data_IF_750230077762
#
_entry.id   IF_750230077762
#
_cell.length_a   1.000
_cell.length_b   1.000
_cell.length_c   1.000
_cell.angle_alpha   90.00
_cell.angle_beta   90.00
_cell.angle_gamma   90.00
#
_symmetry.space_group_name_H-M   'P 1'
#
loop_
_entity.id
_entity.type
_entity.pdbx_description
1 polymer ?
#
# COMPACT_ATOMS: atom_id res chain seq x y z
N UNK A 1 6.17 2.34 8.82
CA UNK A 1 6.33 2.09 9.87
C UNK A 1 6.52 0.93 9.33
N UNK A 2 5.81 0.55 7.73
CA UNK A 2 6.42 -0.80 6.75
C UNK A 2 7.50 -0.82 6.21
N UNK A 3 8.30 0.21 6.34
CA UNK A 3 10.01 0.53 5.55
C UNK A 3 10.57 -0.50 6.16
N UNK A 4 11.03 -0.46 7.27
CA UNK A 4 11.58 -0.96 8.37
C UNK A 4 12.01 -2.46 7.99
N UNK A 5 10.96 -3.48 7.92
CA UNK A 5 10.89 -4.44 7.64
C UNK A 5 11.03 -5.11 6.16
N UNK A 6 10.62 -3.87 5.23
CA UNK A 6 11.05 -4.15 3.82
C UNK A 6 12.44 -3.94 3.75
N UNK A 7 13.24 -3.32 4.24
CA UNK A 7 14.27 -3.11 4.16
C UNK A 7 15.29 -3.84 5.15
N UNK A 8 15.18 -4.49 5.78
CA UNK A 8 15.60 -5.61 6.46
C UNK A 8 15.59 -7.11 5.91
N UNK A 9 14.45 -7.68 5.05
CA UNK A 9 14.15 -8.48 4.33
C UNK A 9 15.05 -7.92 2.87
N UNK A 10 15.21 -6.81 1.99
CA UNK A 10 16.16 -6.40 1.18
C UNK A 10 17.60 -6.55 1.37
N UNK A 11 18.05 -6.24 3.25
CA UNK A 11 19.62 -5.97 3.10
C UNK A 11 19.58 -7.70 3.84
N UNK A 12 18.78 -8.41 4.00
CA UNK A 12 19.20 -9.98 4.06
C UNK A 12 19.73 -10.69 3.13
N UNK A 13 18.94 -10.33 1.79
CA UNK A 13 19.46 -10.99 0.77
C UNK A 13 20.78 -10.40 0.19
N UNK A 14 20.62 -8.79 0.07
CA UNK A 14 21.86 -8.88 -0.78
C UNK A 14 22.81 -8.66 -0.26
N UNK A 15 23.06 -8.59 1.47
CA UNK A 15 24.28 -8.86 2.23
C UNK A 15 24.69 -10.23 2.32
N UNK A 16 23.92 -11.00 1.96
CA UNK A 16 24.58 -12.76 2.10
C UNK A 16 25.25 -12.43 0.39
N UNK A 17 24.80 -11.61 -0.62
CA UNK A 17 25.54 -12.04 -1.38
C UNK A 17 26.94 -11.08 -2.06
N UNK A 18 27.29 -10.02 -0.65
CA UNK A 18 28.12 -9.37 -0.89
C UNK A 18 27.73 -7.89 -1.25
N UNK A 19 26.89 -7.85 -1.26
CA UNK A 19 25.86 -6.19 -1.79
C UNK A 19 25.79 -5.76 -0.56
N UNK A 20 26.15 -4.08 -0.75
CA UNK A 20 25.62 -3.44 -0.24
C UNK A 20 24.53 -1.99 -0.29
N UNK A 21 23.72 -1.54 0.62
CA UNK A 21 22.72 -0.91 0.81
C UNK A 21 22.88 0.93 0.33
N UNK A 22 22.25 1.56 -0.59
CA UNK A 22 22.18 2.71 -0.45
C UNK A 22 20.67 3.47 -0.46
N UNK A 23 20.42 3.46 0.92
CA UNK A 23 19.12 3.77 1.32
C UNK A 23 18.50 5.31 0.52
N UNK A 24 17.49 5.67 -0.18
CA UNK A 24 17.33 7.34 -0.39
C UNK A 24 15.91 7.11 0.28
N UNK A 25 15.32 8.51 0.85
CA UNK A 25 14.27 8.48 1.39
C UNK A 25 13.34 9.46 0.49
N UNK A 26 12.46 9.14 -0.34
CA UNK A 26 11.85 10.12 -1.38
C UNK A 26 10.43 11.03 -0.64
N UNK A 27 10.32 10.29 0.45
CA UNK A 27 8.93 11.03 1.30
C UNK A 27 7.69 11.17 0.73
N UNK A 28 7.83 10.34 -0.58
CA UNK A 28 6.56 10.07 -1.19
C UNK A 28 6.47 11.41 -2.04
N UNK A 29 7.95 11.95 -2.21
CA UNK A 29 7.89 13.35 -3.17
C UNK A 29 8.37 13.00 -4.50
N UNK A 30 7.50 13.26 -5.57
CA UNK A 30 8.09 12.76 -7.17
C UNK A 30 9.40 13.53 -7.45
N UNK A 31 9.53 15.33 -6.69
CA UNK A 31 10.73 15.64 -7.17
C UNK A 31 11.91 15.69 -6.44
N UNK A 32 11.38 14.55 -5.24
CA UNK A 32 12.73 14.05 -4.58
C UNK A 32 12.66 13.34 -4.90
N UNK A 33 12.12 11.73 -5.41
CA UNK A 33 12.56 11.03 -6.30
C UNK A 33 13.38 10.70 -7.59
N UNK A 34 12.88 12.09 -8.85
CA UNK A 34 13.76 12.60 -9.50
C UNK A 34 15.12 13.07 -9.35
N UNK A 35 15.58 13.26 -8.28
CA UNK A 35 16.66 13.98 -7.45
C UNK A 35 17.26 12.87 -7.15
N UNK A 36 16.78 11.79 -6.51
CA UNK A 36 17.29 10.65 -6.13
C UNK A 36 18.27 9.71 -7.32
N UNK A 37 17.26 10.00 -8.49
CA UNK A 37 17.28 9.02 -9.57
C UNK A 37 18.50 9.42 -10.16
N UNK A 38 18.64 11.09 -10.15
CA UNK A 38 20.11 11.72 -10.51
C UNK A 38 20.87 11.40 -10.09
N UNK A 39 21.21 11.55 -8.64
CA UNK A 39 22.05 11.24 -7.84
C UNK A 39 22.61 10.01 -8.07
N UNK A 40 22.03 8.77 -8.01
CA UNK A 40 22.13 7.22 -8.04
C UNK A 40 22.73 7.31 -9.55
N UNK A 41 22.35 7.94 -10.63
CA UNK A 41 22.92 7.77 -11.90
C UNK A 41 24.23 8.25 -12.08
N UNK A 42 24.72 9.51 -11.25
CA UNK A 42 26.17 9.66 -10.68
C UNK A 42 27.06 8.68 -10.73
N UNK A 43 26.63 7.48 -9.29
CA UNK A 43 27.10 6.47 -8.57
C UNK A 43 27.64 5.48 -9.66
N UNK A 44 28.54 4.60 -9.09
CA UNK A 44 28.77 3.26 -9.86
C UNK A 44 27.62 2.60 -8.62
N UNK A 45 26.35 2.18 -8.90
CA UNK A 45 25.69 1.12 -8.52
C UNK A 45 25.20 0.40 -9.43
N UNK A 46 24.66 -0.85 -9.11
CA UNK A 46 24.99 -2.47 -9.81
C UNK A 46 23.25 -2.37 -10.14
N UNK A 47 22.25 -2.18 -9.28
CA UNK A 47 21.42 -1.79 -9.33
C UNK A 47 20.10 -1.11 -8.76
N UNK A 48 18.66 -0.70 -8.56
CA UNK A 48 17.93 0.15 -7.61
C UNK A 48 16.53 -1.13 -7.72
N UNK A 49 16.26 -0.80 -6.18
CA UNK A 49 14.87 -1.26 -5.85
C UNK A 49 14.04 0.14 -5.60
N UNK A 50 13.04 0.36 -5.80
CA UNK A 50 11.83 1.55 -6.16
C UNK A 50 10.63 1.25 -5.55
N UNK A 51 10.02 2.28 -4.83
CA UNK A 51 8.75 2.64 -3.99
C UNK A 51 8.56 3.18 -4.55
N UNK A 52 7.82 3.71 -5.72
CA UNK A 52 7.31 4.56 -6.51
C UNK A 52 6.16 5.64 -6.10
N UNK A 53 6.87 7.41 -5.88
CA UNK A 53 6.00 8.18 -5.06
C UNK A 53 4.75 8.58 -5.94
N UNK A 54 3.78 8.12 -4.61
CA UNK A 54 2.58 9.24 -5.69
C UNK A 54 2.45 8.14 -7.54
N UNK A 55 2.64 6.99 -7.36
CA UNK A 55 2.74 5.98 -8.02
C UNK A 55 1.36 6.20 -8.95
N UNK A 56 -0.18 6.60 -8.46
CA UNK A 56 -1.05 6.66 -8.99
C UNK A 56 -1.12 8.14 -9.58
N UNK A 57 0.02 8.74 -9.97
CA UNK A 57 0.16 9.95 -10.64
C UNK A 57 0.96 9.40 -11.87
N UNK A 58 0.58 10.27 -13.17
CA UNK A 58 1.63 10.55 -14.36
C UNK A 58 2.75 10.40 -13.43
N UNK A 59 4.21 9.83 -14.13
CA UNK A 59 5.66 9.56 -13.89
C UNK A 59 6.21 10.64 -14.95
N UNK A 60 6.50 12.13 -14.49
CA UNK A 60 7.12 12.77 -15.13
C UNK A 60 8.54 12.65 -15.47
N UNK A 61 9.19 12.11 -15.00
CA UNK A 61 10.63 12.03 -15.04
C UNK A 61 10.63 10.91 -15.77
N UNK A 62 10.16 10.32 -16.38
CA UNK A 62 10.00 8.69 -17.29
C UNK A 62 11.70 8.97 -17.67
N UNK A 63 12.60 9.85 -18.22
CA UNK A 63 13.31 9.70 -18.75
C UNK A 63 14.76 9.42 -17.81
N UNK A 64 14.50 9.31 -16.45
CA UNK A 64 15.48 8.81 -15.81
C UNK A 64 15.69 7.29 -15.58
N UNK A 65 14.35 6.68 -15.45
CA UNK A 65 14.16 5.38 -15.32
C UNK A 65 14.41 4.90 -17.24
N UNK A 66 14.35 5.57 -18.45
CA UNK A 66 14.80 5.27 -19.94
C UNK A 66 16.66 5.24 -19.55
N UNK A 67 17.10 6.14 -18.66
CA UNK A 67 19.07 6.18 -18.56
C UNK A 67 18.91 5.09 -17.70
N UNK A 68 18.36 4.75 -16.95
CA UNK A 68 18.88 3.42 -15.92
C UNK A 68 19.24 2.34 -17.18
N UNK A 69 18.01 1.48 -17.77
CA UNK A 69 17.52 1.05 -18.90
C UNK A 69 18.94 1.38 -19.93
N UNK A 70 19.11 2.29 -20.38
CA UNK A 70 20.37 3.24 -21.64
C UNK A 70 21.76 2.64 -20.79
N UNK A 71 22.28 2.53 -19.39
CA UNK A 71 23.50 2.06 -18.63
C UNK A 71 23.60 0.87 -18.08
N UNK A 72 22.00 0.14 -18.61
CA UNK A 72 21.69 -1.51 -18.27
C UNK A 72 22.05 -1.42 -16.89
N UNK A 73 21.29 -0.37 -15.75
CA UNK A 73 21.24 -0.52 -14.01
C UNK A 73 19.75 -1.61 -14.31
N UNK A 74 19.54 -2.65 -13.79
CA UNK A 74 18.27 -3.20 -13.73
C UNK A 74 17.72 -2.35 -12.29
N UNK A 75 16.37 -2.31 -12.62
CA UNK A 75 15.38 -2.16 -11.31
C UNK A 75 14.40 -2.79 -11.09
N UNK A 76 14.00 -2.59 -9.95
CA UNK A 76 12.29 -3.39 -9.33
C UNK A 76 11.75 -2.63 -8.92
N UNK A 77 10.45 -2.38 -9.27
CA UNK A 77 9.23 -1.93 -8.14
C UNK A 77 8.58 -2.57 -7.47
N UNK A 78 8.84 -1.75 -6.19
CA UNK A 78 8.28 -2.83 -5.04
C UNK A 78 6.90 -1.56 -4.37
N UNK A 79 5.73 -2.85 -3.79
CA UNK A 79 4.64 -2.33 -3.37
C UNK A 79 3.78 -1.25 -4.34
N UNK A 80 4.41 -0.46 -5.19
CA UNK A 80 3.19 -0.01 -6.35
C UNK A 80 4.25 0.16 -7.63
N UNK A 81 3.51 0.36 -8.59
CA UNK A 81 4.07 0.84 -9.89
C UNK A 81 3.45 1.74 -10.99
N UNK A 82 4.20 2.34 -11.76
CA UNK A 82 3.54 3.70 -12.32
C UNK A 82 3.15 3.00 -13.42
N UNK A 83 1.64 3.14 -14.27
CA UNK A 83 1.01 2.70 -14.92
C UNK A 83 1.44 2.70 -16.50
N UNK A 84 2.41 3.63 -16.79
CA UNK A 84 3.45 3.45 -17.77
C UNK A 84 4.72 2.77 -17.65
N UNK A 85 5.12 2.00 -16.79
CA UNK A 85 5.57 1.19 -16.58
C UNK A 85 5.47 -0.08 -15.92
N UNK A 86 4.30 -0.91 -16.08
CA UNK A 86 3.67 -2.16 -15.91
C UNK A 86 4.52 -2.99 -16.33
N UNK A 87 4.65 -3.10 -17.03
CA UNK A 87 5.95 -4.08 -17.90
C UNK A 87 7.24 -4.06 -17.37
N UNK A 88 7.39 -3.55 -16.20
CA UNK A 88 8.77 -3.79 -15.84
C UNK A 88 8.83 -4.71 -14.67
N UNK A 89 10.07 -5.38 -14.14
CA UNK A 89 10.18 -5.87 -13.09
C UNK A 89 9.49 -5.01 -12.07
N UNK A 90 8.74 -5.97 -11.06
CA UNK A 90 7.97 -5.97 -9.93
C UNK A 90 7.61 -7.08 -9.17
N UNK A 91 7.44 -6.21 -7.84
CA UNK A 91 6.76 -7.62 -6.44
C UNK A 91 6.22 -6.35 -5.96
N UNK A 92 4.62 -6.54 -5.75
CA UNK A 92 3.00 -6.52 -5.47
C UNK A 92 2.29 -7.10 -4.39
N UNK A 93 1.63 -6.58 -3.82
CA UNK A 93 0.37 -7.55 -3.32
C UNK A 93 -0.72 -7.19 -4.06
N UNK A 94 -1.43 -7.84 -4.03
CA UNK A 94 -3.00 -8.07 -4.68
C UNK A 94 -3.56 -7.14 -3.41
N UNK A 95 -3.71 -5.69 -4.06
CA UNK A 95 -4.42 -5.17 -3.23
C UNK A 95 -6.18 -4.88 -3.42
N UNK A 96 -6.23 -5.24 -4.78
CA UNK A 96 -7.61 -5.52 -5.23
C UNK A 96 -8.08 -6.86 -4.33
N UNK A 97 -7.31 -7.72 -4.28
CA UNK A 97 -7.71 -8.51 -3.71
C UNK A 97 -7.95 -8.51 -2.21
N UNK A 98 -7.16 -8.03 -1.78
CA UNK A 98 -7.11 -7.32 0.31
C UNK A 98 -8.33 -6.66 0.26
N UNK A 99 -8.46 -5.43 -0.72
CA UNK A 99 -9.62 -4.23 -0.08
C UNK A 99 -10.97 -5.51 -0.29
N UNK A 100 -11.35 -6.41 -1.23
CA UNK A 100 -12.14 -7.21 -1.53
C UNK A 100 -12.51 -7.93 -0.51
N UNK A 101 -11.34 -8.73 0.20
CA UNK A 101 -11.70 -10.03 1.14
C UNK A 101 -11.74 -9.13 2.67
N UNK A 102 -11.50 -7.66 3.07
CA UNK A 102 -11.79 -7.68 4.10
C UNK A 102 -12.96 -6.61 4.40
N UNK A 103 -13.79 -6.13 3.03
CA UNK A 103 -14.91 -5.20 3.04
C UNK A 103 -16.00 -7.21 2.71
N UNK A 104 -15.52 -7.99 1.90
CA UNK A 104 -16.28 -9.03 2.15
C UNK A 104 -16.65 -9.74 4.13
N UNK A 105 -15.57 -9.58 4.02
CA UNK A 105 -15.97 -9.64 6.03
C UNK A 105 -16.89 -9.21 6.59
N UNK A 106 -16.64 -7.73 6.34
CA UNK A 106 -17.35 -6.77 7.31
C UNK A 106 -19.25 -7.04 6.74
N UNK A 107 -19.48 -7.59 5.27
CA UNK A 107 -20.91 -7.71 4.86
C UNK A 107 -21.38 -8.96 5.26
N UNK A 108 -20.76 -9.94 5.70
CA UNK A 108 -20.83 -11.39 6.13
C UNK A 108 -20.93 -11.71 7.48
N UNK A 109 -20.44 -10.06 8.32
CA UNK A 109 -21.09 -10.08 9.23
C UNK A 109 -22.25 -8.95 9.96
N UNK A 110 -22.44 -8.75 8.64
CA UNK A 110 -24.21 -8.01 8.87
C UNK A 110 -24.30 -6.67 8.75
N UNK A 111 -22.75 -5.90 8.26
CA UNK A 111 -22.69 -4.52 8.10
C UNK A 111 -23.20 -4.43 6.93
N UNK A 112 -23.83 -2.85 6.90
CA UNK A 112 -25.00 -2.39 5.62
C UNK A 112 -23.88 -1.23 5.50
N UNK A 113 -23.98 0.09 6.12
CA UNK A 113 -23.17 1.59 6.06
C UNK A 113 -21.72 1.46 6.22
N UNK A 114 -21.16 0.50 5.37
CA UNK A 114 -20.12 0.95 5.44
C UNK A 114 -19.35 1.90 4.37
N UNK A 115 -18.73 2.40 5.33
CA UNK A 115 -17.59 3.42 4.67
C UNK A 115 -16.14 3.14 4.30
N UNK A 116 -15.76 3.51 3.52
CA UNK A 116 -13.91 3.42 2.63
C UNK A 116 -13.35 5.14 3.49
N UNK A 117 -12.20 4.79 3.69
CA UNK A 117 -10.95 5.35 3.69
C UNK A 117 -9.81 5.61 2.63
N UNK A 118 -9.44 5.81 1.23
CA UNK A 118 -8.44 5.48 0.44
C UNK A 118 -7.50 6.13 0.79
N UNK A 119 -6.54 6.17 -0.25
CA UNK A 119 -5.42 6.93 -0.78
C UNK A 119 -5.46 7.11 -1.83
N UNK A 120 -5.59 8.53 -2.35
CA UNK A 120 -5.93 8.82 -3.44
C UNK A 120 -4.33 9.17 -4.35
N UNK A 121 -3.70 9.29 -4.05
CA UNK A 121 -2.04 9.34 -5.12
C UNK A 121 -1.34 8.23 -5.00
N UNK A 122 -1.64 6.93 -4.77
CA UNK A 122 -0.86 5.88 -4.89
C UNK A 122 -1.95 4.35 -5.45
N UNK A 123 -1.08 3.58 -5.81
CA UNK A 123 -1.69 2.26 -6.71
C UNK A 123 -2.57 1.67 -6.02
N UNK A 124 -1.77 1.46 -4.58
CA UNK A 124 -2.47 0.70 -3.60
C UNK A 124 -3.93 1.00 -3.27
N UNK A 125 -3.81 2.24 -2.89
CA UNK A 125 -5.40 3.26 -2.65
C UNK A 125 -6.17 2.74 -3.19
N UNK A 126 -6.27 3.42 -4.46
CA UNK A 126 -7.04 2.50 -5.71
C UNK A 126 -7.53 1.59 -5.81
N UNK A 127 -6.37 0.34 -5.55
CA UNK A 127 -6.48 -0.67 -5.82
C UNK A 127 -7.44 -1.57 -4.66
N UNK A 128 -7.06 -1.24 -3.86
CA UNK A 128 -7.71 -1.49 -2.31
C UNK A 128 -9.42 -1.27 -2.55
N UNK A 129 -9.62 0.13 -2.61
CA UNK A 129 -10.67 1.05 -3.20
C UNK A 129 -11.82 -0.07 -4.62
N UNK A 130 -10.94 -0.07 -5.23
CA UNK A 130 -11.69 -1.64 -6.27
C UNK A 130 -12.07 -2.60 -5.92
N UNK A 131 -11.18 -3.34 -4.61
CA UNK A 131 -11.40 -4.02 -3.75
C UNK A 131 -13.10 -3.90 -3.44
N UNK A 132 -13.02 -2.62 -2.36
CA UNK A 132 -14.14 -2.91 -1.52
C UNK A 132 -15.26 -2.35 -2.77
N UNK A 133 -15.17 -1.41 -3.54
CA UNK A 133 -16.60 -1.19 -4.62
C UNK A 133 -17.21 -3.23 -5.03
N UNK A 134 -16.20 -3.78 -5.38
CA UNK A 134 -16.29 -4.93 -6.15
C UNK A 134 -17.48 -6.14 -5.20
N UNK A 135 -16.65 -5.69 -3.53
CA UNK A 135 -17.41 -6.39 -2.58
C UNK A 135 -19.02 -5.85 -2.71
N UNK A 136 -19.08 -4.53 -2.23
CA UNK A 136 -20.57 -4.25 -2.39
C UNK A 136 -21.48 -4.55 -3.84
N UNK A 137 -20.48 -4.52 -4.30
CA UNK A 137 -21.68 -5.01 -6.17
C UNK A 137 -21.86 -6.61 -5.94
N UNK A 138 -20.81 -7.31 -5.61
CA UNK A 138 -21.14 -8.81 -5.52
C UNK A 138 -22.56 -9.03 -4.79
N UNK A 139 -22.25 -7.95 -3.37
CA UNK A 139 -23.52 -8.37 -2.23
C UNK A 139 -24.68 -7.58 -2.64
N UNK A 140 -24.84 -6.84 -3.81
CA UNK A 140 -26.27 -6.34 -4.21
C UNK A 140 -26.08 -4.79 -3.16
N UNK A 141 -25.17 -4.13 -2.59
CA UNK A 141 -25.22 -3.21 -1.87
C UNK A 141 -24.90 -2.05 -2.69
N UNK A 142 -25.53 -1.15 -2.32
CA UNK A 142 -25.25 0.43 -3.61
C UNK A 142 -24.17 1.02 -3.34
N UNK A 143 -23.43 1.49 -4.00
CA UNK A 143 -22.30 2.12 -4.32
C UNK A 143 -22.64 3.65 -4.14
N UNK A 144 -22.05 4.30 -2.51
CA UNK A 144 -22.07 5.62 -2.45
C UNK A 144 -21.29 6.23 -2.46
N UNK A 145 -20.50 6.87 -3.34
CA UNK A 145 -19.24 8.22 -3.42
C UNK A 145 -19.64 8.48 -2.01
N UNK A 146 -20.56 9.06 -1.46
CA UNK A 146 -20.29 10.08 -0.41
C UNK A 146 -20.10 9.32 0.86
N UNK A 147 -19.80 7.95 1.27
CA UNK A 147 -19.37 6.89 2.09
C UNK A 147 -18.13 7.01 1.74
N UNK A 148 -17.00 7.65 0.29
CA UNK A 148 -15.66 7.46 0.19
C UNK A 148 -14.82 8.71 0.74
N UNK A 149 -13.84 8.78 1.78
CA UNK A 149 -13.13 9.56 1.49
C UNK A 149 -11.57 9.71 1.45
N UNK A 150 -11.44 10.31 0.55
CA UNK A 150 -10.31 10.32 -0.52
C UNK A 150 -9.41 11.49 0.49
N UNK A 151 -8.49 10.74 0.68
CA UNK A 151 -6.61 11.54 1.55
C UNK A 151 -5.42 11.55 0.32
N UNK A 152 -4.71 12.58 -0.05
CA UNK A 152 -3.50 12.40 -0.34
C UNK A 152 -2.55 12.42 0.83
N UNK A 153 -0.68 12.07 0.16
CA UNK A 153 0.27 12.36 1.53
C UNK A 153 0.36 13.59 2.06
N UNK A 154 -0.46 14.47 1.80
CA UNK A 154 -0.77 16.12 2.47
C UNK A 154 -1.19 16.16 3.53
N UNK A 155 -2.60 15.29 3.55
CA UNK A 155 -3.56 15.84 4.12
C UNK A 155 -3.76 14.06 5.32
N UNK A 156 -3.25 13.39 4.84
CA UNK A 156 -3.35 11.64 5.63
C UNK A 156 -3.28 12.24 7.05
N UNK A 157 -3.13 13.06 7.89
CA UNK A 157 -3.48 12.99 9.24
C UNK A 157 -4.91 13.55 9.32
N UNK A 158 -5.27 14.64 8.37
CA UNK A 158 -6.75 15.53 8.90
C UNK A 158 -7.42 15.12 8.09
N UNK A 159 -7.55 14.49 7.33
CA UNK A 159 -8.79 14.50 6.20
C UNK A 159 -9.10 13.31 6.94
N UNK A 160 -8.84 12.37 6.75
CA UNK A 160 -9.31 11.09 6.98
C UNK A 160 -10.03 11.27 8.57
N UNK A 161 -10.07 11.80 9.40
CA UNK A 161 -10.29 11.81 10.64
C UNK A 161 -11.54 12.81 10.31
N UNK A 162 -11.68 14.02 9.91
CA UNK A 162 -12.48 15.28 9.48
C UNK A 162 -13.46 14.35 8.71
N UNK A 163 -13.08 13.72 7.72
CA UNK A 163 -14.05 13.16 6.71
C UNK A 163 -15.42 11.83 7.35
N UNK A 164 -14.70 11.16 8.22
CA UNK A 164 -15.55 10.57 8.83
C UNK A 164 -16.23 10.79 9.92
N UNK A 165 -16.03 11.87 10.45
CA UNK A 165 -16.77 12.25 11.39
C UNK A 165 -18.09 13.33 10.71
N UNK A 166 -17.54 13.68 9.24
CA UNK A 166 -18.66 14.74 8.53
C UNK A 166 -19.77 13.52 8.33
N UNK A 167 -19.18 11.83 7.75
CA UNK A 167 -19.94 10.99 7.49
C UNK A 167 -20.88 10.12 8.82
N UNK A 168 -20.34 9.96 9.87
CA UNK A 168 -20.91 9.78 10.98
C UNK A 168 -22.31 10.49 11.75
N UNK A 169 -22.17 12.37 11.36
CA UNK A 169 -22.77 13.20 11.76
C UNK A 169 -24.11 13.34 10.94
N UNK A 170 -23.60 12.56 9.67
CA UNK A 170 -25.04 13.31 8.12
C UNK A 170 -25.43 11.71 7.94
N UNK A 171 -24.81 10.37 8.13
CA UNK A 171 -25.29 9.43 7.23
C UNK A 171 -25.48 7.96 8.58
N UNK A 172 -25.78 7.01 7.86
CA UNK A 172 -25.69 6.24 8.67
C UNK A 172 -24.29 4.98 8.67
N UNK A 173 -23.98 4.85 9.60
CA UNK A 173 -22.46 4.28 9.53
C UNK A 173 -22.52 3.03 10.42
N UNK A 174 -22.11 2.01 10.05
CA UNK A 174 -22.04 0.86 11.23
C UNK A 174 -20.69 -0.10 10.78
N UNK A 175 -19.67 0.49 9.81
CA UNK A 175 -18.40 -0.14 9.77
C UNK A 175 -17.35 0.60 8.35
N UNK A 176 -16.18 0.88 9.28
CA UNK A 176 -15.28 1.74 8.05
C UNK A 176 -13.95 0.93 8.06
N UNK A 177 -13.81 0.78 6.56
CA UNK A 177 -12.43 -0.07 5.73
C UNK A 177 -11.62 1.06 5.63
N UNK A 178 -10.78 0.87 5.97
CA UNK A 178 -9.31 1.71 6.13
C UNK A 178 -8.32 1.51 5.20
N UNK A 179 -7.71 2.48 4.90
CA UNK A 179 -6.78 2.02 3.82
C UNK A 179 -5.10 1.90 4.90
N UNK A 180 -5.17 1.75 5.55
CA UNK A 180 -4.15 0.73 6.49
C UNK A 180 -4.15 0.97 7.99
N UNK A 181 -3.75 0.34 8.78
CA UNK A 181 -4.03 0.57 10.47
C UNK A 181 -3.38 1.33 10.92
N UNK A 182 -2.67 2.49 10.34
CA UNK A 182 -2.42 3.97 10.58
C UNK A 182 -3.58 5.00 10.48
N UNK A 183 -4.14 4.43 8.87
CA UNK A 183 -5.38 5.41 9.14
C UNK A 183 -6.90 4.96 10.43
N UNK A 184 -6.47 3.86 10.43
CA UNK A 184 -7.80 2.90 11.21
C UNK A 184 -7.61 3.49 12.16
N UNK A 185 -6.75 3.85 12.75
CA UNK A 185 -6.56 4.47 14.71
C UNK A 185 -6.82 6.23 14.14
N UNK A 186 -7.15 6.95 13.18
CA UNK A 186 -7.35 7.89 12.92
C UNK A 186 -8.50 8.01 13.14
N UNK A 187 -9.29 6.99 12.34
CA UNK A 187 -10.50 6.80 12.43
C UNK A 187 -11.10 6.73 13.64
N UNK A 188 -10.63 5.24 14.64
CA UNK A 188 -11.06 5.29 16.00
C UNK A 188 -11.45 6.48 16.44
N UNK A 189 -10.39 7.20 16.79
CA UNK A 189 -10.17 8.22 17.19
C UNK A 189 -10.99 9.60 17.03
N UNK A 190 -11.52 9.52 15.90
CA UNK A 190 -12.47 10.01 15.40
C UNK A 190 -14.09 9.91 15.52
N UNK A 191 -14.00 8.70 15.66
CA UNK A 191 -15.56 8.12 15.88
C UNK A 191 -15.22 7.86 17.40
N UNK A 192 -14.43 8.23 18.53
CA UNK A 192 -14.64 8.07 19.76
C UNK A 192 -15.12 9.24 20.17
N UNK A 193 -14.27 10.40 19.32
CA UNK A 193 -14.36 12.01 19.84
C UNK A 193 -16.48 12.29 19.45
N UNK A 194 -17.15 11.08 18.67
CA UNK A 194 -18.43 11.14 18.68
C UNK A 194 -19.43 10.94 19.63
N UNK A 195 -18.45 9.75 20.46
CA UNK A 195 -19.20 9.34 21.42
C UNK A 195 -19.46 7.66 21.20
N UNK A 196 -18.80 7.57 19.96
CA UNK A 196 -18.99 5.93 19.36
C UNK A 196 -18.33 5.24 19.74
N UNK A 197 -18.48 3.68 20.03
CA UNK A 197 -17.57 2.98 20.81
C UNK A 197 -17.58 1.94 19.56
N UNK A 198 -16.30 1.59 19.31
CA UNK A 198 -15.80 0.31 18.71
C UNK A 198 -15.75 -1.24 19.70
N UNK A 199 -15.44 -2.16 19.08
CA UNK A 199 -16.63 -2.45 17.41
C UNK A 199 -18.02 -1.82 17.71
N UNK A 200 -18.90 -1.63 19.03
CA UNK A 200 -20.37 -1.61 19.29
C UNK A 200 -20.96 -1.49 18.87
N UNK A 201 -20.76 -0.13 18.11
CA UNK A 201 -21.52 0.80 17.28
C UNK A 201 -20.43 0.87 15.59
N UNK A 202 -19.65 1.05 15.58
CA UNK A 202 -19.48 0.81 14.51
C UNK A 202 -17.49 0.28 14.65
N UNK A 203 -18.16 -0.90 13.20
CA UNK A 203 -16.57 -1.80 13.47
C UNK A 203 -15.73 -0.79 12.55
N UNK A 204 -14.19 -1.23 12.41
CA UNK A 204 -13.41 -0.81 12.06
C UNK A 204 -12.24 -1.61 11.59
N UNK A 205 -11.68 -1.44 10.41
CA UNK A 205 -10.73 -2.88 9.85
C UNK A 205 -9.53 -1.55 9.11
N UNK A 206 -8.67 -2.26 9.13
CA UNK A 206 -7.13 -1.66 8.59
C UNK A 206 -6.57 -2.61 8.11
N UNK A 207 -5.13 -2.47 7.55
CA UNK A 207 -4.64 -2.96 6.30
C UNK A 207 -3.13 -2.94 6.58
N UNK A 208 -2.02 -3.47 6.52
CA UNK A 208 -0.77 -3.87 6.67
C UNK A 208 -0.05 -4.57 7.89
N UNK A 209 -1.55 -5.20 8.99
CA UNK A 209 -1.53 -6.03 9.96
C UNK A 209 -0.07 -5.71 10.93
N UNK A 210 0.00 -4.24 11.05
CA UNK A 210 0.84 -3.77 11.84
C UNK A 210 0.91 -3.61 13.56
N UNK A 211 2.17 -4.53 13.89
CA UNK A 211 2.45 -4.78 15.42
C UNK A 211 2.04 -3.80 16.34
N UNK A 212 1.90 -2.26 16.24
CA UNK A 212 1.10 -1.58 17.11
C UNK A 212 -0.32 -1.56 17.08
N UNK A 213 -0.83 -2.22 16.09
CA UNK A 213 -2.58 -2.94 16.26
C UNK A 213 -2.84 -3.86 16.76
N UNK A 214 -1.79 -4.71 17.54
CA UNK A 214 -1.87 -6.22 18.24
C UNK A 214 -1.66 -5.95 20.04
N UNK A 215 -1.12 -4.41 19.98
CA UNK A 215 -1.26 -3.88 21.31
C UNK A 215 -1.38 -3.05 22.06
N UNK A 216 -2.69 -2.24 21.13
CA UNK A 216 -3.66 -1.39 21.06
C UNK A 216 -4.51 -2.24 22.05
N UNK A 217 -5.96 -1.35 22.82
CA UNK A 217 -6.91 -2.20 22.83
C UNK A 217 -7.80 -2.57 22.02
N UNK A 218 -7.42 -2.01 21.10
CA UNK A 218 -8.37 -2.53 20.16
C UNK A 218 -7.83 -3.39 19.05
N UNK A 219 -8.06 -4.76 19.43
CA UNK A 219 -7.38 -6.14 18.73
C UNK A 219 -7.85 -5.51 17.00
N UNK A 220 -7.02 -5.39 15.86
CA UNK A 220 -8.15 -4.40 14.88
C UNK A 220 -7.92 -5.56 13.53
N UNK A 221 -9.08 -6.04 13.26
CA UNK A 221 -9.17 -6.97 12.02
C UNK A 221 -8.16 -6.30 11.12
N UNK A 222 -7.30 -7.29 10.19
CA UNK A 222 -6.53 -6.22 9.27
C UNK A 222 -6.21 -7.27 8.26
N UNK A 223 -5.74 -6.36 6.71
CA UNK A 223 -4.89 -7.60 5.87
C UNK A 223 -3.48 -7.42 6.08
N UNK A 224 -3.06 -8.95 6.63
CA UNK A 224 -1.39 -9.12 6.81
C UNK A 224 -0.52 -8.36 5.24
N UNK A 225 0.12 -7.51 5.62
CA UNK A 225 0.98 -7.68 4.07
C UNK A 225 2.50 -8.27 4.77
N UNK A 226 2.96 -9.16 3.74
CA UNK A 226 4.16 -9.49 4.19
C UNK A 226 5.46 -8.49 4.14
N UNK A 227 5.74 -7.88 4.73
CA UNK A 227 6.81 -6.64 4.23
C UNK A 227 8.29 -7.42 4.17
N UNK A 228 8.77 -8.11 5.30
CA UNK A 228 9.99 -9.27 5.47
C UNK A 228 9.65 -9.68 4.04
N UNK A 229 8.81 -10.26 3.54
CA UNK A 229 8.79 -11.25 2.47
C UNK A 229 8.84 -10.36 0.98
N UNK A 230 8.46 -9.17 1.25
CA UNK A 230 8.13 -8.87 -0.18
C UNK A 230 9.54 -7.93 -0.76
N UNK A 231 10.25 -8.22 0.51
CA UNK A 231 11.60 -7.16 0.40
C UNK A 231 12.61 -8.10 0.22
N UNK A 232 12.31 -9.58 0.65
CA UNK A 232 13.24 -10.73 -0.18
C UNK A 232 12.85 -11.08 -1.21
N UNK A 233 12.15 -11.08 -1.82
CA UNK A 233 11.29 -11.52 -3.51
C UNK A 233 11.87 -10.19 -4.32
N UNK A 234 11.82 -8.37 -4.12
CA UNK A 234 12.21 -7.67 -4.29
C UNK A 234 13.93 -8.15 -5.00
N UNK A 235 14.34 -8.34 -3.70
CA UNK A 235 15.90 -8.50 -3.76
C UNK A 235 16.59 -9.76 -4.55
N UNK A 236 15.96 -10.59 -4.29
CA UNK A 236 15.90 -12.14 -5.20
C UNK A 236 15.46 -11.84 -7.02
N UNK A 237 14.82 -11.10 -7.23
CA UNK A 237 14.54 -10.96 -8.73
C UNK A 237 15.89 -9.82 -9.12
N UNK A 238 15.82 -8.69 -8.33
CA UNK A 238 17.28 -7.79 -8.99
C UNK A 238 18.50 -8.65 -8.51
N UNK A 239 18.88 -9.33 -7.74
CA UNK A 239 19.50 -10.49 -8.17
C UNK A 239 19.98 -11.32 -9.24
N UNK A 240 18.69 -11.72 -9.79
CA UNK A 240 18.37 -12.58 -11.01
C UNK A 240 18.52 -11.75 -12.21
N UNK A 241 18.14 -10.76 -12.37
CA UNK A 241 18.40 -9.70 -13.89
C UNK A 241 19.84 -9.27 -13.63
N UNK A 242 20.62 -9.07 -12.20
CA UNK A 242 21.76 -8.74 -12.33
C UNK A 242 22.78 -9.96 -12.58
N UNK A 243 22.46 -11.46 -12.44
CA UNK A 243 23.38 -12.29 -12.91
C UNK A 243 22.89 -13.09 -13.96
N UNK A 244 21.94 -12.82 -14.64
CA UNK A 244 21.19 -13.86 -15.61
C UNK A 244 20.67 -12.84 -17.26
N UNK A 245 20.83 -11.28 -16.85
CA UNK A 245 20.81 -10.41 -17.51
C UNK A 245 19.06 -10.17 -18.52
N UNK A 246 18.48 -11.91 -18.43
CA UNK A 246 17.04 -11.22 -19.11
C UNK A 246 16.43 -12.27 -18.24
N UNK A 247 15.55 -12.54 -17.35
CA UNK A 247 14.67 -12.94 -16.69
C UNK A 247 12.89 -13.25 -17.56
N UNK A 248 12.75 -14.43 -17.92
CA UNK A 248 11.13 -14.33 -18.77
C UNK A 248 9.99 -13.35 -18.08
N UNK A 249 9.24 -12.72 -18.93
CA UNK A 249 8.28 -11.48 -18.68
C UNK A 249 7.36 -12.28 -17.36
N UNK A 250 7.19 -13.83 -17.32
CA UNK A 250 6.03 -14.31 -16.62
C UNK A 250 6.44 -14.26 -15.41
N UNK A 251 7.98 -14.24 -15.11
CA UNK A 251 8.61 -14.39 -13.50
C UNK A 251 9.10 -12.57 -13.11
N UNK A 252 9.11 -11.61 -14.07
CA UNK A 252 9.11 -10.56 -13.44
C UNK A 252 8.04 -9.82 -12.77
N UNK A 253 6.93 -10.20 -12.79
CA UNK A 253 5.66 -9.76 -12.38
C UNK A 253 5.14 -10.51 -11.44
N UNK A 254 5.46 -10.18 -9.81
CA UNK A 254 5.22 -11.41 -8.80
C UNK A 254 4.52 -10.27 -8.28
N UNK A 255 3.50 -11.07 -8.04
CA UNK A 255 1.74 -10.61 -7.25
C UNK A 255 1.42 -11.64 -6.04
N UNK A 256 1.59 -10.92 -4.61
CA UNK A 256 1.52 -11.74 -3.37
C UNK A 256 0.33 -11.52 -3.10
N UNK A 257 -0.33 -12.89 -2.81
CA UNK A 257 -1.50 -13.06 -2.37
C UNK A 257 -2.06 -12.04 -0.82
N UNK A 258 -2.87 -11.05 -0.20
CA UNK A 258 -3.13 -11.01 0.87
C UNK A 258 -3.76 -12.21 1.82
N UNK A 259 -3.91 -11.67 2.69
CA UNK A 259 -4.12 -12.76 4.20
C UNK A 259 -5.38 -11.85 4.90
N UNK A 260 -6.08 -12.44 5.38
CA UNK A 260 -6.92 -11.39 6.07
C UNK A 260 -6.65 -12.08 7.85
N UNK A 261 -6.17 -11.21 8.62
CA UNK A 261 -6.17 -11.97 9.68
C UNK A 261 -7.26 -11.31 10.92
N UNK A 262 -7.64 -11.61 11.34
CA UNK A 262 -9.45 -11.87 11.94
C UNK A 262 -9.20 -11.33 13.45
N UNK A 263 -9.50 -10.33 14.50
CA UNK A 263 -9.73 -10.44 15.89
C UNK A 263 -10.49 -10.00 16.83
N UNK A 264 -11.53 -9.94 15.80
CA UNK A 264 -12.66 -9.96 16.86
C UNK A 264 -13.96 -10.50 16.10
#
# INVERSE_FOLDING_TARGET
YIFPRVIEGIDSVLTSQGYSIILKNTRNSRSMEAKCLEELLQKDIDGVIIEPSKSQIFCKHTNLYDKLDEYNIPYVFIQGCFEQMKDKPQVLIDDCKGGYMITKYLIELGHKHIAGVFKADDTQGQNRHKGYVRALQEAGMPYDPDMVVWFYTEDRKIHPYEGIQNIAKNKELDAVVCYNDQNAMGVIRALEALDLKIPDDVSVTGYDNFYMANQSDFRLTSIAHPQEKLGEMAAELLLGLLKEGNIPESERQILVKPELVIRW
#
